data_IF_615806297475
#
_entry.id   IF_615806297475
#
_cell.length_a   1.000
_cell.length_b   1.000
_cell.length_c   1.000
_cell.angle_alpha   90.00
_cell.angle_beta   90.00
_cell.angle_gamma   90.00
#
_symmetry.space_group_name_H-M   'P 1'
#
loop_
_entity.id
_entity.type
_entity.pdbx_description
1 polymer ?
#
# COMPACT_ATOMS: atom_id res chain seq x y z
N UNK A 1 13.07 -24.10 -15.52
CA UNK A 1 12.98 -24.44 -14.03
C UNK A 1 14.53 -24.85 -13.33
N UNK A 2 14.92 -25.42 -13.68
CA UNK A 2 16.22 -25.79 -12.77
C UNK A 2 16.71 -24.45 -12.43
N UNK A 3 16.63 -23.30 -13.27
CA UNK A 3 17.36 -22.15 -13.27
C UNK A 3 16.31 -21.01 -12.15
N UNK A 4 15.03 -21.77 -11.87
CA UNK A 4 14.29 -20.73 -10.71
C UNK A 4 14.37 -21.55 -9.37
N UNK A 5 14.45 -22.67 -9.33
CA UNK A 5 14.36 -23.76 -7.93
C UNK A 5 15.94 -24.49 -7.47
N UNK A 6 16.71 -24.03 -8.38
CA UNK A 6 18.02 -24.56 -8.47
C UNK A 6 17.92 -26.34 -8.40
N UNK A 7 16.87 -27.04 -8.23
CA UNK A 7 16.50 -28.56 -8.11
C UNK A 7 16.54 -29.11 -9.62
N UNK A 8 17.02 -30.01 -10.20
CA UNK A 8 16.85 -31.01 -10.98
C UNK A 8 15.20 -31.61 -11.15
N UNK A 9 15.14 -31.02 -12.09
CA UNK A 9 13.62 -31.60 -12.66
C UNK A 9 13.65 -32.56 -12.85
N UNK A 10 12.79 -33.73 -12.05
CA UNK A 10 11.84 -35.08 -12.81
C UNK A 10 11.93 -35.43 -14.18
N UNK A 11 12.50 -36.08 -15.16
CA UNK A 11 12.24 -36.57 -16.10
C UNK A 11 10.60 -36.80 -16.93
N UNK A 12 9.87 -36.46 -16.04
CA UNK A 12 8.57 -36.89 -16.70
C UNK A 12 7.76 -35.07 -16.39
N UNK A 13 8.69 -34.52 -16.07
CA UNK A 13 7.93 -32.98 -16.27
C UNK A 13 8.41 -32.53 -17.52
N UNK A 14 9.67 -32.83 -17.40
CA UNK A 14 9.86 -32.10 -19.08
C UNK A 14 8.81 -31.98 -20.34
N UNK A 15 8.27 -33.12 -19.96
CA UNK A 15 6.78 -33.09 -21.21
C UNK A 15 5.49 -32.23 -21.01
N UNK A 16 5.68 -31.53 -20.13
CA UNK A 16 4.95 -30.34 -19.71
C UNK A 16 5.31 -28.63 -19.99
N UNK A 17 6.67 -29.02 -20.54
CA UNK A 17 7.14 -27.35 -20.98
C UNK A 17 7.02 -27.24 -22.33
N UNK A 18 6.22 -26.11 -22.77
CA UNK A 18 6.35 -25.67 -23.55
C UNK A 18 7.05 -25.81 -24.55
N UNK A 19 6.68 -25.65 -25.95
CA UNK A 19 7.08 -26.57 -27.51
C UNK A 19 8.56 -26.26 -27.68
N UNK A 20 9.34 -26.41 -28.43
CA UNK A 20 10.89 -26.61 -28.95
C UNK A 20 10.59 -24.62 -29.67
N UNK A 21 9.77 -24.76 -30.15
CA UNK A 21 9.76 -23.64 -31.04
C UNK A 21 9.27 -22.07 -30.37
N UNK A 22 9.48 -22.49 -29.15
CA UNK A 22 9.12 -21.22 -28.08
C UNK A 22 10.75 -20.54 -27.86
N UNK A 23 11.19 -19.20 -28.79
CA UNK A 23 12.21 -18.63 -28.85
C UNK A 23 12.31 -17.97 -27.01
N UNK A 24 12.82 -18.43 -26.46
CA UNK A 24 13.26 -17.72 -24.53
C UNK A 24 14.23 -16.67 -25.13
N UNK A 25 13.61 -15.83 -24.49
CA UNK A 25 14.76 -14.92 -24.34
C UNK A 25 15.55 -15.27 -23.38
N UNK A 26 16.81 -15.69 -23.14
CA UNK A 26 17.51 -15.64 -21.87
C UNK A 26 18.55 -14.88 -21.42
N UNK A 27 18.03 -13.99 -20.03
CA UNK A 27 19.05 -13.39 -20.33
C UNK A 27 20.30 -13.47 -19.46
N UNK A 28 21.27 -13.05 -20.09
CA UNK A 28 22.53 -13.22 -20.46
C UNK A 28 22.58 -13.28 -18.65
N UNK A 29 24.07 -13.79 -18.10
CA UNK A 29 24.81 -14.22 -16.93
C UNK A 29 24.73 -12.65 -16.13
N UNK A 30 24.06 -12.02 -15.12
CA UNK A 30 24.33 -11.29 -14.73
C UNK A 30 25.87 -10.74 -13.90
N UNK A 31 26.66 -9.53 -14.45
CA UNK A 31 27.95 -8.99 -14.26
C UNK A 31 27.69 -8.52 -12.74
N UNK A 32 26.81 -7.39 -12.54
CA UNK A 32 26.18 -6.70 -11.17
C UNK A 32 24.54 -6.97 -11.02
N UNK A 33 23.95 -6.42 -9.74
CA UNK A 33 22.74 -7.00 -9.40
C UNK A 33 22.90 -5.03 -8.78
N UNK A 34 22.05 -4.47 -9.06
CA UNK A 34 21.25 -3.09 -8.51
C UNK A 34 19.84 -2.59 -7.74
N UNK A 35 20.23 -2.76 -6.69
CA UNK A 35 18.73 -3.15 -6.31
C UNK A 35 18.01 -2.05 -6.64
N UNK A 36 17.80 -0.56 -6.72
CA UNK A 36 17.42 0.31 -7.39
C UNK A 36 18.01 1.53 -7.96
N UNK A 37 17.64 1.41 -8.97
CA UNK A 37 17.98 2.75 -9.76
C UNK A 37 16.66 3.70 -10.28
N UNK A 38 17.08 4.85 -10.29
CA UNK A 38 16.05 5.90 -10.59
C UNK A 38 16.91 6.50 -12.25
N UNK A 39 15.44 6.91 -12.90
CA UNK A 39 16.32 6.93 -14.30
C UNK A 39 15.05 7.89 -14.90
N UNK A 40 15.54 8.82 -15.92
CA UNK A 40 14.61 9.70 -16.88
C UNK A 40 14.37 8.84 -18.06
N UNK A 41 13.09 8.48 -18.30
CA UNK A 41 12.91 7.70 -20.02
C UNK A 41 13.32 8.87 -20.65
N UNK A 42 14.20 8.59 -22.44
CA UNK A 42 13.88 9.29 -23.33
C UNK A 42 13.41 8.91 -24.67
N UNK A 43 13.65 7.67 -24.95
CA UNK A 43 12.47 6.86 -25.70
C UNK A 43 13.06 5.53 -25.78
N UNK A 44 12.11 4.84 -26.69
CA UNK A 44 12.02 3.68 -26.88
C UNK A 44 12.38 3.18 -28.36
N UNK A 45 12.95 2.03 -29.11
CA UNK A 45 12.64 0.86 -29.98
C UNK A 45 11.88 -0.51 -29.35
N UNK A 46 11.95 -0.93 -30.06
CA UNK A 46 11.07 -2.41 -30.23
C UNK A 46 11.48 -3.38 -29.51
N UNK A 47 13.26 -3.04 -28.57
CA UNK A 47 13.66 -4.19 -27.74
C UNK A 47 14.01 -3.46 -26.54
N UNK A 48 14.31 -2.10 -26.42
CA UNK A 48 15.26 -1.21 -25.35
C UNK A 48 14.47 -0.11 -25.15
N UNK A 49 14.11 0.07 -24.06
CA UNK A 49 14.13 1.52 -23.32
C UNK A 49 15.69 2.18 -23.49
N UNK A 50 15.52 3.30 -23.71
CA UNK A 50 16.66 4.48 -23.60
C UNK A 50 16.64 5.19 -22.33
N UNK A 51 17.32 4.87 -21.20
CA UNK A 51 17.76 6.28 -20.64
C UNK A 51 18.49 6.68 -20.07
N UNK A 52 18.20 8.00 -19.21
CA UNK A 52 19.56 8.52 -18.47
C UNK A 52 19.49 8.51 -16.60
N UNK A 53 20.43 7.68 -16.13
CA UNK A 53 20.27 7.77 -14.94
C UNK A 53 20.33 9.42 -14.07
N UNK A 54 19.15 9.25 -13.23
CA UNK A 54 19.37 10.54 -12.27
C UNK A 54 20.54 11.04 -11.17
N UNK A 55 20.95 9.68 -10.99
CA UNK A 55 22.33 10.20 -9.72
C UNK A 55 23.21 10.52 -10.44
N UNK A 56 23.60 9.51 -11.36
CA UNK A 56 24.45 9.91 -11.66
C UNK A 56 24.74 11.01 -13.20
N UNK A 57 25.79 11.74 -13.95
CA UNK A 57 26.08 12.38 -14.81
C UNK A 57 26.31 10.96 -16.16
N UNK A 58 25.69 10.88 -17.26
CA UNK A 58 25.78 9.60 -18.12
C UNK A 58 25.91 10.52 -19.75
N UNK A 59 26.86 10.40 -20.53
CA UNK A 59 26.93 11.04 -21.73
C UNK A 59 25.71 10.23 -22.84
N UNK A 60 25.84 9.56 -22.48
CA UNK A 60 24.91 8.63 -23.73
C UNK A 60 23.78 7.91 -22.40
N UNK A 61 22.69 7.49 -23.32
CA UNK A 61 21.53 6.42 -22.58
C UNK A 61 21.54 5.37 -22.92
N UNK A 62 21.48 4.92 -21.24
CA UNK A 62 21.46 3.12 -20.96
C UNK A 62 20.62 2.41 -22.01
N UNK A 63 20.79 1.48 -21.89
CA UNK A 63 19.54 0.46 -22.68
C UNK A 63 19.29 -0.51 -21.56
N UNK A 64 17.93 -0.42 -21.34
CA UNK A 64 17.10 -1.17 -20.46
C UNK A 64 16.05 -2.33 -21.14
N UNK A 65 16.28 -3.62 -20.79
CA UNK A 65 15.12 -4.53 -21.70
C UNK A 65 14.12 -4.24 -20.67
N UNK A 66 13.06 -4.65 -21.60
CA UNK A 66 11.45 -4.63 -21.44
C UNK A 66 11.04 -5.70 -21.58
N UNK A 67 9.75 -6.07 -21.05
CA UNK A 67 8.92 -7.33 -21.90
C UNK A 67 9.75 -8.48 -22.28
N UNK A 68 10.81 -8.93 -21.07
CA UNK A 68 11.25 -10.33 -20.74
C UNK A 68 10.12 -11.31 -20.36
N UNK A 69 10.14 -12.62 -20.95
CA UNK A 69 9.22 -13.34 -20.31
C UNK A 69 9.83 -14.06 -18.69
N UNK A 70 8.65 -14.33 -17.89
CA UNK A 70 9.20 -14.24 -16.59
C UNK A 70 9.92 -13.39 -15.77
N UNK A 71 10.41 -12.36 -16.35
CA UNK A 71 10.86 -11.56 -15.59
C UNK A 71 10.62 -9.91 -15.41
N UNK A 72 9.71 -9.63 -16.46
CA UNK A 72 9.39 -7.74 -17.15
C UNK A 72 8.22 -7.94 -17.71
N UNK A 73 7.68 -9.19 -18.53
CA UNK A 73 6.53 -8.88 -18.94
C UNK A 73 5.36 -8.28 -19.01
N UNK A 74 5.26 -8.35 -17.76
CA UNK A 74 4.12 -7.66 -17.33
C UNK A 74 3.92 -5.94 -17.23
N UNK A 75 5.01 -5.75 -17.66
CA UNK A 75 5.26 -3.74 -17.47
C UNK A 75 5.40 -3.81 -19.09
N UNK A 76 5.28 -4.81 -20.18
CA UNK A 76 5.13 -4.09 -21.24
C UNK A 76 4.29 -2.94 -21.92
N UNK A 77 2.92 -3.19 -21.57
CA UNK A 77 2.00 -1.80 -21.67
C UNK A 77 2.73 -0.45 -21.15
N UNK A 78 3.33 -0.43 -19.92
CA UNK A 78 3.52 0.43 -19.11
C UNK A 78 4.46 0.91 -19.51
N UNK A 79 5.30 0.52 -20.54
CA UNK A 79 6.99 0.92 -21.25
C UNK A 79 6.27 1.37 -22.21
N UNK A 80 5.07 0.74 -23.22
CA UNK A 80 4.74 1.79 -24.54
C UNK A 80 3.69 3.36 -24.16
N UNK A 81 3.56 3.48 -23.16
CA UNK A 81 2.62 4.32 -22.63
C UNK A 81 3.61 5.30 -21.60
N UNK A 82 5.02 5.04 -21.90
CA UNK A 82 5.93 6.45 -21.41
C UNK A 82 6.01 7.83 -22.11
N UNK A 83 6.06 8.54 -21.65
CA UNK A 83 6.55 9.91 -22.41
C UNK A 83 7.93 10.17 -22.01
N UNK A 84 8.17 11.00 -23.09
CA UNK A 84 9.11 11.62 -22.97
C UNK A 84 10.17 12.15 -21.58
N UNK A 85 11.04 12.23 -20.64
CA UNK A 85 11.08 12.55 -19.63
C UNK A 85 10.59 12.20 -18.37
N UNK A 86 10.00 11.08 -18.89
CA UNK A 86 8.74 9.96 -17.40
C UNK A 86 9.60 9.77 -16.24
N UNK A 87 9.68 9.70 -15.13
CA UNK A 87 10.52 9.52 -14.02
C UNK A 87 10.24 7.89 -13.50
N UNK A 88 11.35 7.23 -13.82
CA UNK A 88 11.20 5.93 -14.12
C UNK A 88 11.98 5.21 -12.50
N UNK A 89 11.32 4.20 -11.67
CA UNK A 89 12.39 3.56 -10.89
C UNK A 89 12.17 2.28 -11.65
N UNK A 90 13.89 1.31 -11.89
CA UNK A 90 13.79 0.13 -12.00
C UNK A 90 14.32 -0.21 -10.79
N UNK A 91 13.66 -1.76 -10.47
CA UNK A 91 13.74 -2.40 -9.42
C UNK A 91 14.74 -3.52 -9.56
N UNK A 92 15.53 -3.71 -8.57
CA UNK A 92 16.11 -5.47 -9.02
C UNK A 92 16.86 -5.55 -10.06
N UNK A 93 17.31 -4.87 -10.69
CA UNK A 93 17.84 -4.93 -11.77
C UNK A 93 19.22 -5.55 -11.95
N UNK A 94 19.27 -6.48 -12.70
CA UNK A 94 20.51 -6.95 -13.76
C UNK A 94 21.25 -6.55 -14.53
N UNK A 95 22.88 -6.33 -14.11
CA UNK A 95 23.28 -5.43 -15.45
C UNK A 95 24.09 -6.85 -16.11
N UNK A 96 23.75 -7.15 -17.61
CA UNK A 96 25.37 -7.92 -18.29
C UNK A 96 26.13 -7.21 -18.50
N UNK A 97 26.91 -8.45 -19.20
CA UNK A 97 28.70 -7.93 -19.79
C UNK A 97 28.68 -6.47 -20.74
N UNK A 98 27.30 -6.62 -21.57
CA UNK A 98 27.31 -5.21 -22.77
C UNK A 98 26.61 -3.78 -21.78
N UNK A 99 26.43 -4.28 -20.53
CA UNK A 99 25.98 -3.31 -20.05
C UNK A 99 24.67 -2.49 -19.75
N UNK A 100 23.70 -3.45 -20.35
CA UNK A 100 22.59 -3.71 -20.75
C UNK A 100 21.48 -3.69 -19.07
N UNK A 101 20.49 -3.10 -19.12
CA UNK A 101 19.54 -3.26 -17.55
C UNK A 101 18.97 -4.24 -17.72
N UNK A 102 18.39 -5.04 -16.88
CA UNK A 102 17.09 -6.11 -16.79
C UNK A 102 16.30 -5.92 -15.63
N UNK A 103 15.53 -4.79 -15.43
CA UNK A 103 14.85 -4.66 -14.00
C UNK A 103 14.13 -5.33 -14.09
N UNK A 104 13.87 -6.19 -13.07
CA UNK A 104 12.51 -6.80 -12.32
C UNK A 104 11.05 -6.44 -12.10
N UNK A 105 11.20 -5.20 -12.16
CA UNK A 105 10.18 -4.57 -11.43
C UNK A 105 10.32 -2.68 -11.61
N UNK A 106 9.43 -2.30 -12.63
CA UNK A 106 9.19 -0.88 -13.41
C UNK A 106 8.65 0.20 -12.43
N UNK A 107 8.14 0.99 -11.68
CA UNK A 107 7.62 1.80 -11.54
C UNK A 107 7.65 3.49 -12.35
N UNK A 108 6.20 3.68 -12.94
CA UNK A 108 6.37 5.08 -13.40
C UNK A 108 5.64 5.84 -12.25
N UNK A 109 6.43 7.08 -12.32
CA UNK A 109 6.31 8.43 -11.93
C UNK A 109 6.00 8.38 -10.22
N UNK A 110 7.50 7.73 -9.44
CA UNK A 110 7.14 7.34 -8.03
C UNK A 110 6.74 7.96 -7.34
N UNK A 111 7.11 9.68 -7.57
CA UNK A 111 6.83 10.74 -7.41
C UNK A 111 5.70 10.86 -6.93
N UNK A 112 4.62 10.77 -7.52
CA UNK A 112 2.99 10.47 -7.47
C UNK A 112 2.45 9.16 -6.46
N UNK A 113 2.81 9.64 -5.25
CA UNK A 113 2.42 8.71 -4.58
C UNK A 113 0.85 8.28 -4.39
N UNK A 114 0.75 7.07 -4.54
CA UNK A 114 -0.12 6.41 -4.35
C UNK A 114 -0.46 6.03 -2.61
N UNK A 115 -1.71 6.22 -2.45
CA UNK A 115 -2.67 5.99 -1.06
C UNK A 115 -2.58 4.13 -1.09
N UNK A 116 -2.37 3.40 0.13
CA UNK A 116 -1.93 2.03 0.14
C UNK A 116 -3.53 1.31 0.14
N UNK A 117 -4.34 2.24 1.16
CA UNK A 117 -6.01 2.41 0.52
C UNK A 117 -6.71 2.18 -0.41
N UNK A 118 -6.24 3.46 -1.11
CA UNK A 118 -6.54 3.24 -2.27
C UNK A 118 -6.34 2.37 -3.69
N UNK A 119 -4.78 1.66 -2.88
CA UNK A 119 -4.58 0.55 -3.81
C UNK A 119 -5.27 -0.61 -3.23
N UNK A 120 -5.15 -0.63 -2.62
CA UNK A 120 -6.12 -2.26 -1.78
C UNK A 120 -7.29 -2.16 -2.77
N UNK A 121 -8.00 -1.38 -2.48
CA UNK A 121 -9.47 -1.41 -3.13
C UNK A 121 -9.36 -1.70 -4.62
N UNK A 122 -7.99 -1.57 -5.26
CA UNK A 122 -7.96 -2.47 -6.99
C UNK A 122 -7.60 -3.81 -6.92
N UNK A 123 -7.11 -4.46 -5.65
CA UNK A 123 -7.11 -5.85 -5.46
C UNK A 123 -7.89 -6.65 -4.14
N UNK A 124 -9.29 -6.15 -4.58
CA UNK A 124 -10.41 -6.67 -3.97
C UNK A 124 -10.36 -8.15 -4.47
N UNK A 125 -10.99 -9.16 -4.13
CA UNK A 125 -11.27 -10.74 -4.66
C UNK A 125 -12.48 -10.45 -5.72
N UNK A 126 -13.60 -9.84 -5.23
CA UNK A 126 -14.61 -9.21 -6.69
C UNK A 126 -14.62 -7.94 -6.78
N UNK A 127 -14.84 -7.31 -8.40
CA UNK A 127 -15.26 -6.14 -8.46
C UNK A 127 -13.57 -5.47 -8.78
N UNK A 128 -12.84 -6.34 -8.61
CA UNK A 128 -11.10 -5.32 -8.33
C UNK A 128 -10.99 -5.02 -9.69
N UNK A 129 -10.53 -3.87 -10.52
CA UNK A 129 -10.25 -2.95 -11.44
C UNK A 129 -8.72 -1.68 -11.30
N UNK A 130 -8.30 -1.84 -11.68
CA UNK A 130 -7.58 -0.56 -11.65
C UNK A 130 -7.96 0.80 -11.73
N UNK A 131 -8.96 1.04 -12.59
CA UNK A 131 -10.16 1.82 -12.50
C UNK A 131 -10.68 2.32 -11.26
N UNK A 132 -10.88 1.18 -10.63
CA UNK A 132 -11.27 1.52 -8.78
C UNK A 132 -10.81 2.49 -8.56
N UNK A 133 -9.22 3.02 -8.86
CA UNK A 133 -8.78 4.16 -8.03
C UNK A 133 -8.97 5.73 -8.80
N UNK A 134 -9.41 5.77 -9.74
CA UNK A 134 -9.60 6.55 -10.81
C UNK A 134 -11.11 7.06 -10.54
N UNK A 135 -12.27 6.28 -10.43
CA UNK A 135 -13.78 6.06 -9.87
C UNK A 135 -13.52 6.85 -8.34
N UNK A 136 -13.04 6.03 -7.18
CA UNK A 136 -12.96 6.78 -6.20
C UNK A 136 -12.08 8.23 -5.94
N UNK A 137 -11.14 8.94 -7.00
CA UNK A 137 -11.42 9.90 -6.89
C UNK A 137 -12.03 10.92 -7.25
N UNK A 138 -13.22 10.62 -8.43
CA UNK A 138 -14.06 10.85 -9.44
C UNK A 138 -15.33 11.33 -8.20
N UNK A 139 -15.72 9.65 -7.03
CA UNK A 139 -16.70 10.53 -6.89
C UNK A 139 -16.56 11.10 -5.12
N UNK A 140 -17.64 12.11 -4.99
CA UNK A 140 -17.83 12.33 -3.91
C UNK A 140 -18.19 11.47 -2.46
N UNK A 141 -17.75 11.00 -1.55
CA UNK A 141 -18.22 10.06 -0.32
C UNK A 141 -19.62 10.08 -0.40
N UNK A 142 -20.63 9.27 -0.57
CA UNK A 142 -22.00 9.72 -0.52
C UNK A 142 -22.44 9.62 0.62
N UNK A 143 -21.56 9.43 1.85
CA UNK A 143 -21.78 9.06 3.03
C UNK A 143 -20.75 9.24 4.19
N UNK A 144 -20.61 10.13 4.69
CA UNK A 144 -19.47 10.51 5.73
C UNK A 144 -19.70 9.91 7.10
N UNK A 145 -20.84 10.01 7.73
CA UNK A 145 -21.20 9.03 8.46
C UNK A 145 -19.99 7.95 9.04
N UNK A 146 -19.61 6.71 7.92
CA UNK A 146 -18.28 5.86 8.33
C UNK A 146 -17.38 6.60 8.53
N UNK A 147 -16.83 7.36 7.51
CA UNK A 147 -15.41 8.39 7.88
C UNK A 147 -15.52 8.79 9.39
N UNK A 148 -16.58 9.37 9.74
CA UNK A 148 -16.67 10.31 10.76
C UNK A 148 -16.76 9.42 11.86
N UNK A 149 -17.24 8.03 12.12
CA UNK A 149 -16.92 7.49 13.28
C UNK A 149 -15.73 6.68 13.35
N UNK A 150 -15.18 6.32 11.83
CA UNK A 150 -13.59 6.15 12.19
C UNK A 150 -12.69 6.79 12.75
N UNK A 151 -13.35 8.42 12.26
CA UNK A 151 -12.14 9.61 12.87
C UNK A 151 -12.47 9.76 14.64
N UNK A 152 -13.76 9.62 14.79
CA UNK A 152 -14.05 9.22 16.62
C UNK A 152 -13.19 8.27 17.05
N UNK A 153 -13.32 7.07 16.50
CA UNK A 153 -12.90 5.90 17.04
C UNK A 153 -11.20 6.18 17.35
N UNK A 154 -10.64 6.67 15.76
CA UNK A 154 -9.46 6.83 16.33
C UNK A 154 -8.81 7.72 17.77
N UNK A 155 -9.35 8.69 17.56
CA UNK A 155 -9.78 10.24 18.99
C UNK A 155 -9.60 9.03 20.43
N UNK A 156 -11.06 7.84 20.48
CA UNK A 156 -10.86 7.57 21.87
C UNK A 156 -9.58 6.63 21.71
N UNK A 157 -9.31 6.08 20.71
CA UNK A 157 -7.81 5.34 20.72
C UNK A 157 -6.53 6.03 21.53
N UNK A 158 -6.69 7.03 20.61
CA UNK A 158 -5.64 8.46 21.14
C UNK A 158 -5.26 8.91 22.53
N UNK A 159 -7.10 8.74 23.20
CA UNK A 159 -7.31 9.10 24.62
C UNK A 159 -6.65 7.88 25.64
N UNK A 160 -7.22 7.00 25.12
CA UNK A 160 -6.88 5.32 25.69
C UNK A 160 -5.43 5.37 26.14
N UNK A 161 -4.70 5.86 24.91
CA UNK A 161 -3.38 5.22 25.15
C UNK A 161 -2.61 6.20 25.72
N UNK A 162 -2.66 7.71 25.87
CA UNK A 162 -2.14 8.74 26.61
C UNK A 162 -2.83 9.23 27.73
N UNK A 163 -3.83 8.67 27.81
CA UNK A 163 -4.30 8.76 29.29
C UNK A 163 -3.66 7.96 30.44
N UNK A 164 -3.66 9.39 31.60
CA UNK A 164 -2.44 8.44 32.65
C UNK A 164 -4.26 7.89 33.50
N UNK A 165 -5.24 8.22 33.64
CA UNK A 165 -6.11 7.51 34.21
C UNK A 165 -7.52 6.82 32.92
N UNK A 166 -8.12 6.29 33.72
CA UNK A 166 -9.06 5.82 32.46
C UNK A 166 -9.60 6.95 31.75
N UNK A 167 -10.03 6.91 30.36
CA UNK A 167 -11.15 8.46 29.66
C UNK A 167 -12.23 8.08 30.35
N UNK A 168 -12.97 9.54 30.45
CA UNK A 168 -14.56 9.04 30.55
C UNK A 168 -15.33 9.75 29.40
N UNK A 169 -16.33 8.53 28.87
CA UNK A 169 -17.05 8.68 27.39
C UNK A 169 -17.25 10.40 26.98
N UNK A 170 -18.43 11.26 28.07
CA UNK A 170 -18.82 12.13 27.34
C UNK A 170 -17.11 13.17 27.70
N UNK A 171 -16.73 13.51 27.99
CA UNK A 171 -15.74 13.97 28.06
C UNK A 171 -14.41 13.40 26.46
N UNK A 172 -14.59 12.19 25.97
CA UNK A 172 -13.73 12.20 24.62
C UNK A 172 -14.99 12.87 23.74
N UNK A 173 -16.20 12.56 23.88
CA UNK A 173 -17.02 13.09 23.01
C UNK A 173 -17.20 14.26 22.93
N UNK A 174 -17.16 15.21 23.91
CA UNK A 174 -16.85 16.80 23.91
C UNK A 174 -15.58 16.99 23.50
N UNK A 175 -14.33 16.51 23.28
CA UNK A 175 -13.07 16.42 22.21
C UNK A 175 -13.56 16.22 21.19
N UNK A 176 -14.14 15.44 20.71
CA UNK A 176 -14.84 14.66 18.93
C UNK A 176 -15.25 16.21 18.72
N UNK A 177 -16.47 16.42 19.49
CA UNK A 177 -16.78 17.85 19.09
C UNK A 177 -16.52 19.16 18.72
N UNK A 178 -15.34 19.56 19.46
CA UNK A 178 -14.29 20.57 19.27
C UNK A 178 -13.35 20.02 17.77
N UNK A 179 -12.55 18.83 17.62
CA UNK A 179 -12.25 18.63 16.85
C UNK A 179 -12.43 18.03 15.44
N UNK A 180 -13.98 17.94 15.39
CA UNK A 180 -14.60 17.36 13.79
C UNK A 180 -16.11 18.06 13.87
N UNK A 181 -16.19 19.45 14.09
CA UNK A 181 -17.36 20.45 14.19
C UNK A 181 -17.61 20.50 12.63
N UNK A 182 -17.34 20.59 11.60
CA UNK A 182 -17.41 20.67 10.15
C UNK A 182 -18.07 19.37 9.95
N UNK A 183 -17.24 17.85 10.10
CA UNK A 183 -17.85 17.07 9.90
C UNK A 183 -19.39 16.41 10.28
N UNK A 184 -18.87 16.82 11.54
CA UNK A 184 -20.42 16.95 12.59
C UNK A 184 -21.42 17.62 11.64
N UNK A 185 -21.80 18.80 11.57
CA UNK A 185 -22.47 19.87 10.61
C UNK A 185 -22.45 19.09 9.32
N UNK A 186 -21.86 18.81 9.04
CA UNK A 186 -22.19 18.13 7.16
C UNK A 186 -22.85 16.77 7.10
N UNK A 187 -22.88 16.29 8.63
CA UNK A 187 -23.06 14.82 8.60
C UNK A 187 -25.08 14.40 8.43
N UNK A 188 -25.54 14.48 7.43
CA UNK A 188 -27.11 14.70 7.09
C UNK A 188 -27.80 13.59 7.99
N UNK A 189 -27.12 12.31 7.97
CA UNK A 189 -28.25 11.58 9.56
C UNK A 189 -27.83 12.43 10.79
N UNK A 190 -27.42 13.00 11.46
CA UNK A 190 -26.99 13.86 12.68
C UNK A 190 -28.37 14.84 12.73
N UNK A 191 -29.53 14.85 11.06
CA UNK A 191 -30.46 16.05 11.34
C UNK A 191 -31.26 15.20 11.65
N UNK A 192 -31.58 13.55 11.67
CA UNK A 192 -32.46 13.22 11.35
C UNK A 192 -32.59 12.19 13.04
N UNK A 193 -33.67 12.03 14.34
CA UNK A 193 -33.38 11.79 15.16
C UNK A 193 -33.10 10.45 15.51
N UNK A 194 -33.46 9.28 15.02
CA UNK A 194 -33.45 8.36 15.24
C UNK A 194 -32.03 7.80 14.56
N UNK A 195 -31.72 8.69 13.26
CA UNK A 195 -29.93 8.39 12.82
C UNK A 195 -29.27 8.75 13.59
N UNK A 196 -29.22 10.22 14.42
CA UNK A 196 -28.31 10.85 15.39
C UNK A 196 -28.21 9.78 16.58
N UNK A 197 -29.50 9.35 17.06
CA UNK A 197 -29.32 7.84 18.49
C UNK A 197 -28.41 7.13 17.97
N UNK A 198 -29.04 6.27 16.84
CA UNK A 198 -27.94 5.50 16.27
C UNK A 198 -26.30 5.66 16.17
N UNK A 199 -26.31 7.10 15.41
CA UNK A 199 -24.62 7.50 15.16
C UNK A 199 -23.84 7.40 16.95
N UNK A 200 -24.70 8.39 18.16
CA UNK A 200 -24.17 7.95 19.13
C UNK A 200 -23.83 6.71 20.18
N UNK A 201 -25.05 5.91 19.44
CA UNK A 201 -24.89 4.17 19.79
C UNK A 201 -23.31 3.76 19.54
N UNK A 202 -23.38 3.84 18.16
CA UNK A 202 -22.20 3.27 17.20
C UNK A 202 -20.87 3.77 17.81
N UNK A 203 -20.84 5.25 18.71
CA UNK A 203 -19.78 5.69 18.97
C UNK A 203 -19.66 5.17 20.73
N UNK A 204 -20.37 5.07 21.16
CA UNK A 204 -20.55 4.71 22.55
C UNK A 204 -19.98 2.96 22.31
N UNK A 205 -20.02 2.42 21.44
CA UNK A 205 -20.11 0.91 21.61
C UNK A 205 -18.69 0.71 21.03
N UNK A 206 -18.17 2.18 19.77
CA UNK A 206 -16.27 1.58 19.37
C UNK A 206 -15.71 2.18 21.19
N UNK A 207 -15.97 3.47 21.38
CA UNK A 207 -15.65 3.35 22.78
C UNK A 207 -15.46 2.44 23.58
N UNK A 208 -16.45 2.07 24.08
CA UNK A 208 -16.40 0.27 25.00
C UNK A 208 -15.42 -0.69 24.28
N UNK A 209 -15.47 -0.64 22.79
CA UNK A 209 -14.65 -1.69 22.29
C UNK A 209 -13.30 -1.63 22.52
N UNK A 210 -12.89 -0.20 22.48
CA UNK A 210 -11.22 0.50 22.06
C UNK A 210 -11.21 -0.35 23.83
N UNK A 211 -12.47 0.38 24.99
CA UNK A 211 -11.85 0.30 26.07
C UNK A 211 -11.30 -1.58 26.95
N UNK A 212 -12.40 -1.86 26.51
CA UNK A 212 -12.03 -3.69 26.53
C UNK A 212 -10.96 -4.24 25.92
N UNK A 213 -10.56 -3.89 24.62
CA UNK A 213 -9.32 -4.32 23.56
C UNK A 213 -8.32 -3.83 24.23
N UNK A 214 -8.18 -2.48 24.98
CA UNK A 214 -6.31 -1.83 25.75
C UNK A 214 -6.85 -2.33 27.43
N UNK A 215 -7.51 -2.31 27.86
CA UNK A 215 -7.97 -3.08 29.27
C UNK A 215 -7.72 -4.50 29.58
N UNK A 216 -8.02 -5.70 28.37
CA UNK A 216 -8.86 -6.68 28.68
C UNK A 216 -8.04 -7.58 27.57
N UNK A 217 -8.15 -7.35 26.02
CA UNK A 217 -7.61 -8.10 25.44
C UNK A 217 -6.60 -8.43 25.10
N UNK A 218 -5.18 -6.88 25.14
CA UNK A 218 -4.34 -7.35 24.71
C UNK A 218 -3.43 -7.82 26.03
N UNK A 219 -3.80 -7.60 27.25
CA UNK A 219 -3.28 -7.78 28.29
C UNK A 219 -3.70 -9.55 28.05
N UNK A 220 -4.69 -10.37 28.12
CA UNK A 220 -4.68 -12.06 27.58
C UNK A 220 -3.97 -12.44 26.76
N UNK A 221 -3.72 -11.56 25.75
CA UNK A 221 -3.13 -12.08 24.66
C UNK A 221 -1.43 -11.86 24.81
N UNK A 222 -1.05 -11.16 26.05
CA UNK A 222 0.13 -11.28 26.47
C UNK A 222 0.83 -9.75 25.51
N UNK A 223 0.03 -9.17 24.92
CA UNK A 223 0.67 -8.51 24.72
C UNK A 223 0.50 -6.94 25.45
N UNK A 224 1.63 -6.03 26.16
CA UNK A 224 1.87 -5.05 26.81
C UNK A 224 2.06 -4.17 25.74
N UNK A 225 0.95 -3.20 26.36
CA UNK A 225 0.98 -1.30 25.46
C UNK A 225 1.89 -0.69 26.11
N UNK A 226 2.94 -0.56 25.70
CA UNK A 226 4.28 0.53 26.25
C UNK A 226 3.48 1.79 25.70
N UNK A 227 2.86 2.77 27.02
CA UNK A 227 2.48 3.55 26.17
C UNK A 227 3.63 4.97 26.20
N UNK A 228 4.99 4.57 26.65
CA UNK A 228 5.59 5.42 26.16
C UNK A 228 6.56 5.34 24.97
N UNK A 229 6.41 4.38 24.35
CA UNK A 229 6.71 3.75 22.96
C UNK A 229 5.83 4.09 22.13
N UNK A 230 4.78 4.35 22.09
CA UNK A 230 2.97 4.58 21.46
C UNK A 230 3.47 5.76 20.78
N UNK A 231 3.25 5.25 19.01
CA UNK A 231 3.89 6.32 17.82
C UNK A 231 2.12 5.84 17.27
N UNK A 232 1.11 7.28 17.57
CA UNK A 232 -0.35 7.21 16.96
C UNK A 232 0.29 8.09 15.38
N UNK A 233 -0.73 7.45 15.00
CA UNK A 233 -1.23 8.17 13.25
C UNK A 233 0.43 7.94 12.35
N UNK A 234 1.14 6.89 12.32
CA UNK A 234 2.82 6.94 11.86
C UNK A 234 2.63 6.90 10.29
N UNK A 235 3.18 8.13 10.18
CA UNK A 235 2.90 8.19 8.06
C UNK A 235 4.04 7.44 7.42
N UNK A 236 4.05 6.79 6.66
CA UNK A 236 5.15 6.37 5.68
C UNK A 236 5.42 6.66 4.28
N UNK A 237 6.43 6.77 3.75
CA UNK A 237 6.41 6.63 2.40
C UNK A 237 7.31 5.63 1.89
N UNK A 238 6.99 4.96 1.04
CA UNK A 238 7.76 4.09 0.00
C UNK A 238 8.73 4.56 -0.96
N UNK A 239 8.98 5.44 -1.26
CA UNK A 239 9.81 5.92 -2.17
C UNK A 239 10.37 5.15 -3.80
N UNK A 240 10.36 3.58 -3.33
CA UNK A 240 11.06 2.71 -4.09
C UNK A 240 9.68 2.31 -5.47
N UNK A 241 8.63 2.31 -4.79
CA UNK A 241 6.74 1.91 -5.29
C UNK A 241 6.36 3.09 -5.61
N UNK A 242 6.70 4.23 -5.03
CA UNK A 242 5.92 5.69 -4.99
C UNK A 242 4.73 5.43 -4.05
N UNK A 243 4.24 5.06 -2.83
CA UNK A 243 3.23 4.65 -2.09
C UNK A 243 3.73 5.41 -1.13
N UNK A 244 2.16 5.96 -0.36
CA UNK A 244 2.36 6.11 0.71
C UNK A 244 1.16 5.57 1.54
N UNK A 245 0.95 6.07 2.91
CA UNK A 245 0.21 5.66 3.75
C UNK A 245 0.69 5.84 5.65
N UNK A 246 -0.41 6.03 6.28
CA UNK A 246 -0.30 6.11 7.28
C UNK A 246 -1.18 4.24 8.14
N UNK A 247 -0.57 4.55 9.34
CA UNK A 247 -1.34 3.29 10.53
C UNK A 247 -1.85 4.06 11.38
N UNK A 248 -2.76 3.68 12.07
CA UNK A 248 -3.76 3.96 13.27
C UNK A 248 -2.50 4.41 14.14
N UNK A 249 -1.98 2.64 14.70
CA UNK A 249 -1.11 2.81 15.75
C UNK A 249 0.25 2.08 15.51
N UNK A 250 1.66 2.27 15.89
CA UNK A 250 3.15 1.46 16.34
C UNK A 250 3.58 2.25 17.56
N UNK A 251 4.42 0.49 18.10
CA UNK A 251 5.79 1.03 19.03
C UNK A 251 6.64 1.21 17.96
N UNK A 252 7.28 2.29 18.76
CA UNK A 252 8.86 2.65 18.50
C UNK A 252 9.66 1.92 17.85
N UNK A 253 10.11 0.60 18.32
CA UNK A 253 10.50 -0.43 18.16
C UNK A 253 10.27 -1.27 17.02
N UNK A 254 9.33 -0.77 15.87
CA UNK A 254 8.00 -1.42 15.06
C UNK A 254 8.20 -2.78 15.41
N UNK A 255 7.91 -3.26 16.18
CA UNK A 255 7.72 -4.89 17.11
C UNK A 255 6.21 -5.26 16.81
N UNK A 256 5.41 -4.31 16.89
CA UNK A 256 3.98 -4.56 17.21
C UNK A 256 3.26 -2.92 16.21
N UNK A 257 2.38 -3.00 15.49
CA UNK A 257 1.46 -2.19 15.23
C UNK A 257 -0.32 -2.42 14.98
N UNK A 258 -1.14 -1.47 14.92
CA UNK A 258 -2.56 -1.93 15.46
C UNK A 258 -3.24 -1.04 13.99
N UNK A 259 -4.08 -1.79 13.67
CA UNK A 259 -4.36 -1.14 12.26
C UNK A 259 -6.35 -1.11 12.94
N UNK A 260 -6.95 -0.15 12.82
CA UNK A 260 -8.38 -0.50 13.82
C UNK A 260 -9.30 -0.14 12.77
N UNK A 261 -10.53 -0.97 12.35
CA UNK A 261 -11.64 -0.63 11.65
C UNK A 261 -13.08 -0.67 12.20
N UNK A 262 -13.44 0.66 12.14
CA UNK A 262 -14.57 0.64 12.46
C UNK A 262 -16.22 0.29 11.95
N UNK A 263 -15.95 -0.48 10.67
CA UNK A 263 -16.66 -1.51 10.12
C UNK A 263 -17.14 -2.99 10.84
N UNK A 264 -17.58 -3.76 10.44
CA UNK A 264 -18.17 -4.88 10.67
C UNK A 264 -16.96 -6.00 10.51
N UNK A 265 -16.63 -6.73 11.48
CA UNK A 265 -15.57 -7.52 11.52
C UNK A 265 -16.50 -8.81 10.47
N UNK A 266 -15.94 -9.32 9.18
CA UNK A 266 -15.89 -10.42 9.02
C UNK A 266 -15.33 -11.12 8.31
N UNK A 267 -14.95 -12.28 7.72
CA UNK A 267 -13.82 -12.94 7.17
C UNK A 267 -12.86 -12.59 5.54
N UNK A 268 -14.23 -11.66 4.58
CA UNK A 268 -13.82 -11.15 3.53
C UNK A 268 -13.24 -10.12 4.07
N UNK A 269 -13.67 -8.90 4.74
CA UNK A 269 -12.83 -7.39 5.47
C UNK A 269 -11.84 -7.33 5.68
N UNK A 270 -11.17 -8.64 6.38
CA UNK A 270 -10.15 -8.98 6.92
C UNK A 270 -9.27 -9.24 5.82
N UNK A 271 -9.52 -10.03 4.83
CA UNK A 271 -8.69 -11.04 3.87
C UNK A 271 -8.40 -9.89 2.67
N UNK A 272 -8.89 -8.88 2.57
CA UNK A 272 -8.63 -7.27 1.50
C UNK A 272 -7.57 -6.63 1.93
N UNK A 273 -7.04 -6.12 2.87
CA UNK A 273 -6.26 -5.72 3.85
C UNK A 273 -5.19 -5.92 4.62
#
# INVERSE_FOLDING_TARGET
VKRLTGEEIPAGLYRLLPRADATYIVAPPAKEQIKRMRVCFQYADDTYLYVLPVDTVADEPLRVRYNVPQINEEFAETCRILWRHAQVNLLDVTVDEAGILTPSFIVLEPDYLIDISSLAECFKDYGHHPANYILARLQSPDNPRPLLLGNIANLFLDEWIHAKEAPDYLACMKKAFRSYPIELAACADLRDREKEAEFFSDCKRHFDNIRRTVTETFRASGYELDRTDAVLEPSYICEALGLQGRLDYMQRDMTSFIEMKSGKADEYSIRGK
#
